data_IF_803686576428
#
_entry.id   IF_803686576428
#
_cell.length_a   1.000
_cell.length_b   1.000
_cell.length_c   1.000
_cell.angle_alpha   90.00
_cell.angle_beta   90.00
_cell.angle_gamma   90.00
#
_symmetry.space_group_name_H-M   'P 1'
#
loop_
_entity.id
_entity.type
_entity.pdbx_description
1 polymer ?
#
# COMPACT_ATOMS: atom_id res chain seq x y z
N UNK A 1 -7.09 1.87 -14.05
CA UNK A 1 -7.37 2.18 -12.71
C UNK A 1 -6.54 3.77 -12.24
N UNK A 2 -7.02 4.15 -11.09
CA UNK A 2 -5.94 5.31 -10.37
C UNK A 2 -4.79 4.71 -9.82
N UNK A 3 -4.46 3.52 -9.94
CA UNK A 3 -3.37 2.62 -9.14
C UNK A 3 -3.19 2.99 -8.13
N UNK A 4 -4.31 3.19 -7.28
CA UNK A 4 -4.35 2.88 -6.16
C UNK A 4 -4.34 4.24 -5.14
N UNK A 5 -4.16 5.06 -5.65
CA UNK A 5 -4.30 6.79 -5.17
C UNK A 5 -5.58 7.31 -5.06
N UNK A 6 -5.87 6.86 -3.79
CA UNK A 6 -7.36 7.10 -3.26
C UNK A 6 -7.34 8.64 -2.99
N UNK A 7 -6.38 8.71 -2.64
CA UNK A 7 -5.93 10.45 -2.08
C UNK A 7 -4.79 10.79 -2.41
N UNK A 8 -4.56 12.39 -2.05
CA UNK A 8 -3.89 13.36 -2.92
C UNK A 8 -2.33 12.80 -1.75
N UNK A 9 -2.59 12.32 -0.43
CA UNK A 9 -1.54 12.10 0.73
C UNK A 9 -1.11 10.39 0.16
N UNK A 10 -1.83 9.94 -0.67
CA UNK A 10 -1.64 8.56 -0.85
C UNK A 10 -0.57 8.67 -2.34
N UNK A 11 -0.28 9.49 -2.56
CA UNK A 11 0.47 9.41 -3.93
C UNK A 11 1.63 9.51 -3.45
N UNK A 12 2.78 8.63 -4.05
CA UNK A 12 4.17 8.54 -3.56
C UNK A 12 5.34 9.62 -3.99
N UNK A 13 5.00 10.20 -5.15
CA UNK A 13 5.83 11.33 -4.80
C UNK A 13 4.99 12.56 -5.86
N UNK A 14 4.30 13.69 -5.43
CA UNK A 14 3.92 14.81 -6.01
C UNK A 14 4.97 14.95 -7.37
N UNK A 15 5.69 15.31 -7.97
CA UNK A 15 6.43 15.05 -9.00
C UNK A 15 5.79 14.49 -10.03
N UNK A 16 5.45 13.18 -10.00
CA UNK A 16 4.47 11.95 -10.73
C UNK A 16 3.31 13.00 -11.47
N UNK A 17 2.49 13.99 -10.97
CA UNK A 17 1.40 14.92 -11.62
C UNK A 17 2.15 15.47 -12.78
N UNK A 18 3.13 16.11 -12.17
CA UNK A 18 3.47 17.15 -13.85
C UNK A 18 4.41 16.41 -14.81
N UNK A 19 4.52 15.15 -14.22
CA UNK A 19 5.23 14.12 -15.70
C UNK A 19 4.02 13.92 -16.63
N UNK A 20 3.01 13.42 -15.83
CA UNK A 20 1.76 12.60 -16.21
C UNK A 20 1.12 13.81 -16.86
N UNK A 21 0.95 14.88 -16.42
CA UNK A 21 0.40 16.37 -17.39
C UNK A 21 0.99 16.34 -18.33
N UNK A 22 2.55 16.24 -18.13
CA UNK A 22 3.51 16.40 -20.19
C UNK A 22 3.22 15.58 -20.88
N UNK A 23 2.77 14.26 -20.52
CA UNK A 23 2.44 13.17 -21.29
C UNK A 23 0.79 13.66 -21.95
N UNK A 24 0.20 13.68 -20.98
CA UNK A 24 -1.24 14.07 -21.38
C UNK A 24 -1.17 15.42 -22.52
N UNK A 25 -0.23 16.33 -22.24
CA UNK A 25 -0.62 17.63 -23.10
C UNK A 25 0.67 17.39 -24.10
N UNK A 26 1.84 15.89 -24.22
CA UNK A 26 2.52 16.04 -25.37
C UNK A 26 1.85 15.26 -26.57
N UNK A 27 0.90 14.20 -25.96
CA UNK A 27 0.59 13.25 -26.72
C UNK A 27 -0.75 14.07 -27.20
N UNK A 28 -1.15 15.49 -26.97
CA UNK A 28 -2.53 15.56 -27.38
C UNK A 28 -3.75 14.67 -27.25
N UNK A 29 -3.84 13.85 -26.30
CA UNK A 29 -4.82 12.57 -25.52
C UNK A 29 -5.68 13.31 -24.45
N UNK A 30 -6.69 13.06 -24.41
CA UNK A 30 -7.72 12.85 -23.11
C UNK A 30 -7.49 11.59 -22.43
N UNK A 31 -6.94 10.85 -22.90
CA UNK A 31 -7.24 9.40 -22.07
C UNK A 31 -5.50 8.90 -22.36
N UNK A 32 -4.96 7.94 -21.69
CA UNK A 32 -3.31 7.30 -21.94
C UNK A 32 -3.96 6.52 -22.69
N UNK A 33 -3.12 6.18 -24.30
CA UNK A 33 -3.08 5.63 -24.82
C UNK A 33 -2.88 4.00 -24.77
N UNK A 34 -4.03 3.45 -24.99
CA UNK A 34 -3.67 1.73 -24.86
C UNK A 34 -2.62 1.08 -24.69
N UNK A 35 -1.77 1.48 -25.83
CA UNK A 35 -0.43 0.92 -25.85
C UNK A 35 0.79 1.45 -24.46
N UNK A 36 0.46 2.60 -24.21
CA UNK A 36 1.22 3.39 -23.54
C UNK A 36 1.09 2.90 -21.80
N UNK A 37 -0.30 2.25 -21.50
CA UNK A 37 -0.99 1.94 -20.24
C UNK A 37 -0.03 1.62 -19.53
N UNK A 38 0.59 0.00 -20.47
CA UNK A 38 1.63 -0.80 -18.91
C UNK A 38 2.36 -0.38 -18.46
N UNK A 39 3.34 0.39 -19.51
CA UNK A 39 4.04 1.39 -19.40
C UNK A 39 4.43 2.04 -18.62
N UNK A 40 3.22 2.97 -18.52
CA UNK A 40 3.07 4.13 -17.73
C UNK A 40 2.82 3.67 -16.26
N UNK A 41 2.02 2.70 -16.17
CA UNK A 41 1.93 1.46 -14.46
C UNK A 41 3.35 1.21 -14.38
N UNK A 42 4.12 0.57 -14.65
CA UNK A 42 5.20 0.66 -14.54
C UNK A 42 6.27 1.21 -13.72
N UNK A 43 6.19 2.54 -14.94
CA UNK A 43 6.49 3.58 -14.65
C UNK A 43 6.59 4.25 -13.03
N UNK A 44 5.12 4.84 -12.78
CA UNK A 44 4.53 4.76 -11.56
C UNK A 44 4.92 3.92 -10.00
N UNK A 45 4.85 2.50 -10.96
CA UNK A 45 5.47 1.84 -9.74
C UNK A 45 6.95 1.98 -9.49
N UNK A 46 7.61 1.93 -10.12
CA UNK A 46 9.06 1.65 -10.43
C UNK A 46 9.75 3.04 -9.87
N UNK A 47 9.36 4.32 -10.09
CA UNK A 47 9.76 5.62 -9.41
C UNK A 47 9.12 5.54 -8.38
N UNK A 48 7.91 4.86 -7.84
CA UNK A 48 7.49 4.95 -6.44
C UNK A 48 8.71 4.19 -5.40
N UNK A 49 8.77 3.02 -6.18
CA UNK A 49 9.74 1.90 -4.90
C UNK A 49 11.26 1.75 -5.43
N UNK A 50 11.75 2.47 -6.21
CA UNK A 50 13.45 2.83 -6.40
C UNK A 50 13.46 3.89 -5.62
N UNK A 51 12.50 4.84 -5.10
CA UNK A 51 12.64 6.25 -4.52
C UNK A 51 13.19 6.86 -5.58
N UNK A 52 12.89 6.96 -6.61
CA UNK A 52 13.84 7.96 -7.76
C UNK A 52 13.49 8.84 -7.50
N UNK A 53 12.69 9.90 -6.97
CA UNK A 53 12.69 11.35 -6.47
C UNK A 53 13.02 11.82 -5.22
N UNK A 54 13.31 10.43 -4.63
CA UNK A 54 13.56 11.21 -3.25
C UNK A 54 15.23 11.84 -2.93
N UNK A 55 16.13 11.90 -3.81
CA UNK A 55 16.99 12.88 -4.23
C UNK A 55 16.99 12.83 -5.78
N UNK A 56 17.63 14.58 -6.03
CA UNK A 56 17.74 15.06 -7.50
C UNK A 56 16.34 15.25 -8.27
N UNK A 57 15.33 15.18 -7.71
CA UNK A 57 13.79 15.07 -8.04
C UNK A 57 13.79 15.53 -9.51
N UNK A 58 14.09 17.24 -9.73
CA UNK A 58 14.12 17.80 -11.12
C UNK A 58 15.01 16.93 -12.45
N UNK A 59 15.63 16.49 -12.10
CA UNK A 59 16.52 15.70 -13.09
C UNK A 59 16.37 14.48 -13.32
N UNK A 60 15.58 14.07 -12.59
CA UNK A 60 14.80 12.70 -12.66
C UNK A 60 13.58 13.03 -13.58
N UNK A 61 12.99 13.88 -13.27
CA UNK A 61 11.80 14.39 -13.40
C UNK A 61 12.21 14.80 -15.02
N UNK A 62 13.13 15.04 -15.14
CA UNK A 62 13.36 15.55 -16.34
C UNK A 62 13.83 13.95 -17.43
N UNK A 63 14.89 13.48 -17.27
CA UNK A 63 14.47 12.54 -17.49
C UNK A 63 13.42 11.38 -18.43
N UNK A 64 12.99 11.17 -17.21
CA UNK A 64 11.56 10.33 -17.60
C UNK A 64 10.31 11.48 -18.57
N UNK A 65 10.82 12.26 -18.37
CA UNK A 65 9.98 13.69 -19.80
C UNK A 65 10.82 13.31 -20.75
N UNK A 66 12.18 12.72 -21.34
CA UNK A 66 12.51 12.15 -22.04
C UNK A 66 12.12 10.97 -22.30
N UNK A 67 12.05 9.88 -21.53
CA UNK A 67 11.13 8.61 -21.55
C UNK A 67 10.20 8.59 -22.16
N UNK A 68 9.15 9.33 -21.45
CA UNK A 68 7.55 9.83 -22.23
C UNK A 68 7.84 10.04 -23.42
N UNK A 69 8.69 11.07 -24.12
CA UNK A 69 8.87 11.66 -25.59
C UNK A 69 9.26 10.49 -26.38
N UNK A 70 10.23 9.90 -26.12
CA UNK A 70 10.26 8.18 -26.82
C UNK A 70 9.20 7.57 -26.64
N UNK A 71 8.37 7.31 -25.35
CA UNK A 71 7.32 6.16 -25.56
C UNK A 71 5.68 6.67 -26.62
N UNK A 72 5.51 8.36 -26.96
CA UNK A 72 5.11 8.21 -27.72
C UNK A 72 5.10 9.07 -28.94
N UNK A 73 6.48 8.74 -29.30
CA UNK A 73 6.84 8.39 -30.35
C UNK A 73 7.15 6.73 -31.20
N UNK A 74 6.42 6.72 -30.16
CA UNK A 74 6.13 4.38 -30.39
C UNK A 74 8.02 4.19 -30.80
N UNK A 75 8.50 4.65 -29.97
CA UNK A 75 10.28 3.76 -29.73
C UNK A 75 9.95 3.17 -28.20
N UNK A 76 10.63 1.95 -28.30
CA UNK A 76 10.92 1.16 -27.19
C UNK A 76 11.73 2.25 -26.10
N UNK A 77 11.03 1.70 -25.02
CA UNK A 77 11.66 1.72 -23.74
C UNK A 77 11.94 1.23 -22.97
N UNK A 78 13.18 1.36 -21.87
CA UNK A 78 13.23 0.48 -20.70
C UNK A 78 13.00 1.37 -19.38
N UNK A 79 12.23 0.58 -18.75
CA UNK A 79 12.64 1.45 -16.80
C UNK A 79 13.51 0.41 -16.15
N UNK A 80 14.74 0.84 -16.10
CA UNK A 80 15.90 0.56 -15.86
C UNK A 80 16.19 1.39 -14.22
N UNK A 81 15.32 1.08 -13.53
CA UNK A 81 15.20 1.66 -12.26
C UNK A 81 15.56 0.65 -10.90
N UNK A 82 16.49 0.32 -10.50
CA UNK A 82 16.44 -0.61 -9.47
C UNK A 82 15.44 -0.62 -8.48
N UNK A 83 14.38 -1.56 -7.78
CA UNK A 83 14.00 -1.73 -7.56
C UNK A 83 14.43 -2.88 -5.58
N UNK A 84 14.60 -2.36 -4.72
CA UNK A 84 15.52 -3.06 -4.06
C UNK A 84 14.78 -2.90 -2.21
N UNK A 85 13.50 -3.65 -2.39
CA UNK A 85 12.69 -3.47 -0.98
C UNK A 85 13.09 -4.72 -0.26
N UNK A 86 13.59 -4.68 0.30
CA UNK A 86 13.39 -6.10 1.51
C UNK A 86 12.79 -6.12 2.10
N UNK A 87 12.23 -7.40 2.34
CA UNK A 87 11.46 -7.62 4.11
C UNK A 87 11.96 -6.86 4.99
N UNK A 88 12.91 -6.52 5.08
CA UNK A 88 13.03 -5.86 6.51
C UNK A 88 13.12 -4.45 6.49
N UNK A 89 13.23 -4.09 5.24
CA UNK A 89 12.91 -2.35 4.92
C UNK A 89 10.65 -2.22 5.00
N UNK A 90 10.04 -3.22 4.52
CA UNK A 90 8.91 -3.26 4.95
C UNK A 90 8.56 -3.49 6.16
N UNK A 91 8.90 -4.10 6.88
CA UNK A 91 8.74 -4.10 8.28
C UNK A 91 9.04 -2.86 9.49
N UNK A 92 10.36 -2.16 8.81
CA UNK A 92 10.53 -1.26 9.44
C UNK A 92 10.55 0.32 9.04
N UNK A 93 9.79 0.40 8.10
CA UNK A 93 8.76 1.33 7.51
C UNK A 93 7.82 1.52 8.90
N UNK A 94 8.03 3.15 9.12
CA UNK A 94 6.63 3.30 10.34
C UNK A 94 5.44 4.25 9.69
N UNK A 95 4.45 3.78 9.67
CA UNK A 95 3.07 4.64 8.92
C UNK A 95 3.61 6.22 9.60
N UNK A 96 4.21 6.81 10.66
CA UNK A 96 4.20 8.05 10.95
C UNK A 96 5.48 8.21 9.70
N UNK A 97 6.12 7.99 9.24
CA UNK A 97 7.22 9.18 8.28
C UNK A 97 6.25 9.15 7.47
N UNK A 98 7.40 9.89 6.79
CA UNK A 98 6.91 10.17 5.17
C UNK A 98 7.83 9.18 4.36
N UNK A 99 7.32 8.49 3.70
CA UNK A 99 7.65 7.31 2.92
C UNK A 99 7.08 7.16 1.27
N UNK A 100 7.88 7.77 0.29
CA UNK A 100 7.34 6.48 -0.93
C UNK A 100 7.36 5.50 -1.32
N UNK A 101 8.02 4.64 -0.68
CA UNK A 101 7.96 3.06 -0.74
C UNK A 101 6.41 2.78 0.43
N UNK A 102 5.90 3.25 1.95
CA UNK A 102 5.11 3.45 2.50
C UNK A 102 3.85 3.67 1.64
N UNK A 103 3.72 5.05 0.89
CA UNK A 103 2.69 5.22 -0.09
C UNK A 103 2.19 4.34 -1.15
N UNK A 104 3.34 4.01 -2.07
CA UNK A 104 3.08 2.95 -2.64
C UNK A 104 2.35 1.70 -2.12
N UNK A 105 2.80 1.21 -0.90
CA UNK A 105 2.28 0.12 -0.62
C UNK A 105 0.66 0.64 0.02
N UNK A 106 0.62 1.55 0.82
CA UNK A 106 -0.93 1.96 0.86
C UNK A 106 -1.36 2.11 -0.84
N UNK A 107 -0.81 2.26 -1.77
CA UNK A 107 -1.55 2.32 -3.29
C UNK A 107 -1.95 0.56 -3.55
N UNK A 108 -0.97 -0.44 -3.35
CA UNK A 108 -1.42 -1.37 -3.72
C UNK A 108 -2.55 -1.85 -2.88
N UNK A 109 -2.41 -1.80 -1.47
CA UNK A 109 -3.85 -2.31 -0.98
C UNK A 109 -5.29 -1.87 -1.28
N UNK A 110 -4.76 -0.17 -1.46
CA UNK A 110 -6.09 0.06 -1.79
C UNK A 110 -6.49 -0.21 -3.19
N UNK A 111 -5.56 -1.40 -3.95
CA UNK A 111 -6.21 -1.75 -5.92
C UNK A 111 -6.53 -3.53 -5.26
N UNK A 112 -6.64 -3.58 -3.81
CA UNK A 112 -7.44 -4.91 -3.68
C UNK A 112 -8.72 -4.80 -3.00
N UNK A 113 -9.09 -3.50 -2.84
CA UNK A 113 -10.56 -3.50 -2.52
C UNK A 113 -10.62 -3.83 -0.97
N UNK A 114 -10.02 -3.46 -0.26
CA UNK A 114 -9.79 -3.70 1.38
C UNK A 114 -11.65 -4.33 1.69
N UNK A 115 -12.16 -4.96 2.27
CA UNK A 115 -13.01 -5.36 2.75
C UNK A 115 -13.33 -5.45 4.20
N UNK A 116 -14.39 -4.72 4.57
CA UNK A 116 -14.61 -5.36 6.09
C UNK A 116 -15.38 -6.27 6.49
N UNK A 117 -14.24 -6.27 7.96
CA UNK A 117 -14.19 -7.66 8.69
C UNK A 117 -15.13 -8.45 8.42
N UNK A 118 -16.18 -7.96 9.21
CA UNK A 118 -17.50 -8.61 9.57
C UNK A 118 -18.63 -9.17 8.22
N UNK A 119 -18.50 -8.07 7.47
CA UNK A 119 -19.94 -7.96 6.81
C UNK A 119 -19.31 -7.75 5.44
N UNK A 120 -17.82 -8.01 4.66
CA UNK A 120 -17.75 -8.62 3.50
C UNK A 120 -17.58 -7.11 2.60
N UNK A 121 -17.95 -5.99 3.29
CA UNK A 121 -18.46 -5.24 2.09
C UNK A 121 -17.42 -4.24 1.90
N UNK A 122 -17.32 -3.88 0.75
CA UNK A 122 -15.98 -2.65 0.34
C UNK A 122 -15.76 -1.55 1.31
N UNK A 123 -14.15 -1.10 1.76
CA UNK A 123 -13.90 -0.09 2.22
C UNK A 123 -13.89 0.82 1.48
N UNK A 124 -14.92 2.26 1.85
CA UNK A 124 -14.76 3.56 1.05
C UNK A 124 -13.69 3.67 1.60
N UNK A 125 -12.27 4.30 0.94
CA UNK A 125 -11.38 4.53 0.69
C UNK A 125 -11.29 6.44 0.96
N UNK A 126 -12.34 6.95 0.83
CA UNK A 126 -12.25 8.52 0.60
C UNK A 126 -12.42 9.21 1.76
N UNK A 127 -12.36 11.00 1.68
CA UNK A 127 -12.31 11.80 2.78
C UNK A 127 -13.67 11.59 3.83
N UNK A 128 -14.65 10.97 3.17
CA UNK A 128 -16.00 10.85 4.52
C UNK A 128 -15.73 9.61 5.35
N UNK A 129 -15.06 8.80 5.24
CA UNK A 129 -14.88 7.37 5.62
C UNK A 129 -13.58 7.23 6.59
N UNK A 130 -12.43 8.18 6.15
CA UNK A 130 -11.11 8.28 7.13
C UNK A 130 -10.61 9.33 7.41
N UNK A 131 -10.83 9.84 8.60
CA UNK A 131 -10.39 11.32 8.48
C UNK A 131 -8.76 11.61 8.81
N UNK A 132 -8.15 10.80 9.48
CA UNK A 132 -6.35 11.08 8.88
C UNK A 132 -5.83 9.65 8.94
N UNK A 133 -5.17 8.77 7.45
CA UNK A 133 -4.54 8.25 7.35
C UNK A 133 -2.71 7.81 7.95
N UNK A 134 -2.62 9.21 8.56
CA UNK A 134 -1.23 9.26 9.28
C UNK A 134 -1.17 8.93 10.46
N UNK A 135 -2.30 9.21 11.19
CA UNK A 135 -2.47 9.06 12.61
C UNK A 135 -2.16 7.79 12.85
N UNK A 136 -0.92 7.53 13.67
CA UNK A 136 0.02 6.54 13.68
C UNK A 136 -0.90 5.56 15.00
N UNK A 137 -1.85 5.89 15.48
CA UNK A 137 -2.66 4.63 16.86
C UNK A 137 -3.73 4.12 15.71
N UNK A 138 -3.62 4.78 15.18
CA UNK A 138 -5.27 3.72 14.18
C UNK A 138 -5.00 3.49 13.03
N UNK A 139 -5.81 2.16 12.74
CA UNK A 139 -5.98 0.96 12.10
C UNK A 139 -4.76 0.33 12.01
N UNK A 140 -4.79 -0.96 13.27
CA UNK A 140 -3.40 -1.53 13.28
C UNK A 140 -4.30 -2.74 13.51
N UNK A 141 -3.78 -3.99 12.58
CA UNK A 141 -4.02 -5.07 12.82
C UNK A 141 -3.87 -6.02 14.49
N UNK A 142 -2.70 -5.53 14.49
CA UNK A 142 -1.91 -5.77 16.11
C UNK A 142 -2.37 -4.58 17.36
N UNK A 143 -3.23 -4.29 17.84
CA UNK A 143 -4.06 -2.69 18.73
C UNK A 143 -2.35 -2.32 19.56
N UNK A 144 -2.28 -1.05 18.94
CA UNK A 144 -1.28 -0.46 20.04
C UNK A 144 -1.23 -0.62 21.19
N UNK A 145 -2.32 -0.79 21.48
CA UNK A 145 -2.27 -1.00 23.03
C UNK A 145 -2.34 -2.37 24.22
N UNK A 146 -2.16 -3.05 22.53
CA UNK A 146 -1.64 -4.34 23.27
C UNK A 146 -0.41 -5.30 22.84
N UNK A 147 0.04 -3.74 22.35
CA UNK A 147 1.73 -4.04 22.08
C UNK A 147 2.50 -3.12 22.83
N UNK A 148 1.55 -2.00 23.39
CA UNK A 148 2.54 -1.50 24.88
C UNK A 148 3.00 -2.19 26.10
N UNK A 149 1.78 -2.84 26.38
CA UNK A 149 1.80 -4.03 27.46
C UNK A 149 3.08 -5.59 26.84
N UNK A 150 3.27 -5.43 26.22
CA UNK A 150 4.65 -5.98 25.79
C UNK A 150 6.01 -5.10 25.42
N UNK A 151 5.75 -3.86 25.81
CA UNK A 151 6.58 -2.72 25.74
C UNK A 151 6.91 -2.40 24.26
N UNK A 152 6.70 -3.32 23.19
CA UNK A 152 6.76 -2.71 21.96
C UNK A 152 5.79 -1.39 21.39
N UNK A 153 6.55 -0.21 21.11
CA UNK A 153 6.21 1.01 20.75
C UNK A 153 6.93 0.69 18.87
N UNK A 154 5.85 0.29 18.03
CA UNK A 154 6.36 0.52 16.71
C UNK A 154 4.65 0.68 16.00
N UNK A 155 4.62 1.01 15.11
CA UNK A 155 4.24 1.18 14.04
C UNK A 155 4.01 0.98 12.28
N UNK A 156 4.44 -0.48 12.54
CA UNK A 156 5.07 -0.98 11.30
C UNK A 156 3.86 -0.94 10.19
N UNK A 157 4.56 -0.59 9.17
CA UNK A 157 4.00 -0.14 7.70
C UNK A 157 2.93 -1.91 7.54
N UNK A 158 3.22 -2.81 8.50
CA UNK A 158 3.12 -4.24 7.86
C UNK A 158 2.15 -4.42 8.82
N UNK A 159 2.02 -3.71 9.99
CA UNK A 159 1.33 -3.82 11.19
C UNK A 159 -0.51 -2.78 10.54
N UNK A 160 -0.41 -2.00 9.59
CA UNK A 160 -1.20 -1.02 8.99
C UNK A 160 -2.07 -1.72 8.29
N UNK A 161 -3.57 -1.49 8.34
CA UNK A 161 -4.53 -2.08 7.72
C UNK A 161 -5.84 -0.72 7.76
N UNK A 162 -6.22 -0.86 6.42
CA UNK A 162 -7.55 -0.03 6.35
C UNK A 162 -9.08 -0.55 7.29
N UNK A 163 -8.95 0.10 8.46
CA UNK A 163 -9.85 -0.35 9.56
C UNK A 163 -10.86 0.75 10.03
N UNK A 164 -12.45 0.77 9.29
CA UNK A 164 -12.98 1.29 9.86
C UNK A 164 -13.21 2.25 11.20
N UNK A 165 -14.02 3.53 11.93
CA UNK A 165 -13.70 3.74 13.01
C UNK A 165 -14.80 3.20 14.16
N UNK A 166 -15.43 2.59 13.56
CA UNK A 166 -16.47 1.05 14.54
C UNK A 166 -15.60 -0.13 14.38
N UNK A 167 -15.01 -0.65 13.56
CA UNK A 167 -14.06 -1.88 13.69
C UNK A 167 -13.22 -1.37 14.59
N UNK A 168 -12.71 -0.38 14.57
CA UNK A 168 -11.40 -0.02 15.74
C UNK A 168 -11.99 -0.02 16.94
N UNK A 169 -13.09 0.53 17.03
CA UNK A 169 -13.86 0.12 18.41
C UNK A 169 -14.21 -1.18 18.99
N UNK A 170 -14.64 -2.26 18.10
CA UNK A 170 -14.92 -3.46 18.45
C UNK A 170 -13.76 -3.96 18.54
N UNK A 171 -12.52 -3.94 17.78
CA UNK A 171 -10.87 -4.08 18.22
C UNK A 171 -10.40 -3.65 19.56
N UNK A 172 -10.49 -2.51 19.53
CA UNK A 172 -9.99 -1.90 20.92
C UNK A 172 -8.32 -2.14 20.73
N UNK A 173 -8.21 -2.90 22.13
CA UNK A 173 -7.03 -3.39 22.69
C UNK A 173 -7.24 -5.17 22.94
N UNK A 174 -8.06 -5.71 22.10
CA UNK A 174 -8.12 -7.10 22.15
C UNK A 174 -6.69 -7.56 21.83
N UNK A 175 -6.70 -8.89 21.94
CA UNK A 175 -6.10 -9.83 21.32
C UNK A 175 -6.29 -10.30 19.85
N UNK A 176 -4.91 -10.28 18.54
CA UNK A 176 -5.58 -10.75 17.39
C UNK A 176 -6.27 -12.28 17.38
N UNK A 177 -5.88 -12.84 18.12
CA UNK A 177 -6.36 -14.35 18.38
C UNK A 177 -7.80 -14.55 18.52
N UNK A 178 -8.34 -13.60 19.71
CA UNK A 178 -9.51 -13.47 20.12
C UNK A 178 -10.37 -12.99 18.82
N UNK A 179 -10.36 -12.04 18.34
CA UNK A 179 -11.61 -11.10 17.85
C UNK A 179 -11.06 -11.43 16.04
N UNK A 180 -9.85 -12.53 15.89
CA UNK A 180 -9.77 -13.15 14.40
C UNK A 180 -10.69 -14.24 14.32
N UNK A 181 -10.56 -15.16 15.81
CA UNK A 181 -11.68 -16.30 16.16
C UNK A 181 -13.04 -16.13 16.01
N UNK A 182 -13.43 -14.79 16.47
CA UNK A 182 -14.75 -14.19 16.38
C UNK A 182 -15.22 -14.00 15.03
N UNK A 183 -14.55 -13.16 14.30
CA UNK A 183 -14.93 -12.45 13.13
C UNK A 183 -14.55 -14.04 11.86
N UNK A 184 -14.14 -14.84 11.80
CA UNK A 184 -13.98 -15.84 11.38
C UNK A 184 -15.19 -16.85 11.46
N UNK A 185 -15.39 -16.84 12.95
CA UNK A 185 -16.89 -17.61 12.91
C UNK A 185 -18.40 -16.72 12.15
N UNK A 186 -18.40 -15.76 12.37
CA UNK A 186 -19.53 -15.04 11.94
C UNK A 186 -19.11 -14.56 10.62
N UNK A 187 -17.79 -14.33 10.08
CA UNK A 187 -17.74 -14.02 8.32
C UNK A 187 -17.91 -15.48 7.56
N UNK A 188 -18.61 -15.26 6.53
CA UNK A 188 -18.57 -16.62 5.74
C UNK A 188 -17.50 -16.61 4.75
N UNK A 189 -17.09 -15.57 4.44
CA UNK A 189 -16.02 -15.05 3.05
C UNK A 189 -14.89 -14.16 4.09
N UNK A 190 -13.99 -14.84 5.48
CA UNK A 190 -13.62 -14.41 5.80
C UNK A 190 -12.08 -14.84 5.22
N UNK A 191 -12.11 -16.13 4.35
CA UNK A 191 -10.20 -15.97 3.72
C UNK A 191 -10.88 -14.75 2.50
N UNK A 192 -11.20 -14.73 1.87
CA UNK A 192 -11.37 -13.82 1.02
C UNK A 192 -11.26 -12.30 1.42
N UNK A 193 -12.07 -11.94 2.47
CA UNK A 193 -11.60 -10.75 3.25
C UNK A 193 -10.23 -10.75 3.70
N UNK A 194 -9.48 -11.18 4.25
CA UNK A 194 -8.24 -11.16 4.74
C UNK A 194 -7.27 -10.79 4.14
N UNK A 195 -7.51 -11.69 2.54
CA UNK A 195 -6.27 -12.00 0.73
C UNK A 195 -6.67 -10.43 0.38
N UNK A 196 -7.76 -9.86 0.88
CA UNK A 196 -7.94 -8.25 0.10
C UNK A 196 -7.39 -7.56 1.18
N UNK A 197 -6.55 -7.46 2.74
CA UNK A 197 -5.41 -6.78 3.51
C UNK A 197 -4.24 -7.19 3.37
N UNK A 198 -4.05 -8.45 2.34
CA UNK A 198 -2.36 -9.02 2.31
C UNK A 198 -2.84 -9.64 3.91
N UNK A 199 -3.24 -10.10 4.99
CA UNK A 199 -3.33 -10.77 6.12
C UNK A 199 -3.25 -12.23 5.72
N UNK A 200 -2.13 -13.15 6.60
CA UNK A 200 -1.50 -14.51 6.40
C UNK A 200 -2.56 -15.44 7.51
N UNK A 201 -3.18 -16.20 6.95
CA UNK A 201 -4.54 -16.74 7.83
C UNK A 201 -4.30 -18.43 7.50
N UNK A 202 -3.08 -18.67 7.01
CA UNK A 202 -2.54 -20.40 7.55
C UNK A 202 -2.29 -20.46 8.94
N UNK A 203 -2.37 -21.83 9.71
CA UNK A 203 -2.46 -22.31 10.98
C UNK A 203 -1.48 -21.92 11.48
N UNK A 204 -0.03 -21.66 11.26
CA UNK A 204 0.70 -21.22 11.68
C UNK A 204 1.11 -19.49 11.84
N UNK A 205 0.04 -19.09 11.20
CA UNK A 205 -0.18 -17.55 11.04
C UNK A 205 -0.08 -16.77 12.62
N UNK A 206 0.62 -15.88 12.88
CA UNK A 206 1.09 -14.97 14.00
C UNK A 206 -0.72 -14.35 14.24
N UNK A 207 -1.74 -14.50 13.56
CA UNK A 207 -2.81 -13.82 14.33
C UNK A 207 -3.43 -14.66 15.19
N UNK A 208 -2.83 -15.92 15.07
CA UNK A 208 -3.96 -17.04 15.62
C UNK A 208 -2.83 -16.89 17.31
N UNK A 209 -1.99 -16.83 17.42
CA UNK A 209 -1.11 -17.31 18.53
C UNK A 209 -0.57 -15.92 19.17
N UNK A 210 -0.85 -14.43 18.45
CA UNK A 210 -0.75 -13.42 18.88
C UNK A 210 0.76 -13.02 18.78
N UNK A 211 1.37 -13.71 18.36
CA UNK A 211 2.93 -13.41 17.51
C UNK A 211 3.00 -12.88 16.89
N UNK A 212 3.34 -10.94 17.55
CA UNK A 212 3.68 -10.25 16.67
C UNK A 212 5.05 -10.02 15.52
N UNK A 213 5.91 -10.79 15.76
CA UNK A 213 7.21 -11.01 14.71
C UNK A 213 6.85 -11.73 14.08
N UNK A 214 6.48 -13.05 14.39
CA UNK A 214 5.44 -13.43 13.23
C UNK A 214 4.73 -13.02 11.73
N UNK A 215 3.67 -12.51 12.78
CA UNK A 215 2.83 -12.00 11.86
C UNK A 215 3.39 -10.93 11.01
N UNK A 216 4.44 -9.94 11.63
CA UNK A 216 4.99 -8.82 11.06
C UNK A 216 5.84 -9.28 9.22
N UNK A 217 6.88 -10.47 9.89
CA UNK A 217 7.66 -11.04 9.18
C UNK A 217 6.70 -11.45 8.14
N UNK A 218 5.71 -12.63 8.25
CA UNK A 218 4.56 -13.35 7.17
C UNK A 218 4.05 -11.92 6.23
N UNK A 219 3.13 -11.27 6.84
CA UNK A 219 2.88 -10.07 6.26
C UNK A 219 3.88 -9.19 5.40
N UNK A 220 5.03 -8.94 5.40
CA UNK A 220 6.42 -8.62 4.74
C UNK A 220 6.26 -9.03 3.53
N UNK A 221 6.24 -10.34 3.66
CA UNK A 221 6.46 -11.58 2.21
C UNK A 221 5.26 -11.02 1.83
N UNK A 222 4.33 -11.16 1.95
CA UNK A 222 2.76 -10.70 1.42
C UNK A 222 2.99 -9.68 0.79
N UNK A 223 3.00 -8.73 1.38
CA UNK A 223 3.81 -6.99 0.68
C UNK A 223 4.64 -7.24 -0.57
N UNK A 224 5.85 -7.81 -0.22
CA UNK A 224 6.86 -7.93 -1.17
C UNK A 224 6.64 -8.41 -2.16
N UNK A 225 5.72 -9.58 -2.81
CA UNK A 225 5.50 -10.72 -3.39
C UNK A 225 4.37 -9.67 -3.98
N UNK A 226 3.65 -8.65 -3.64
CA UNK A 226 2.49 -8.03 -4.06
C UNK A 226 3.96 -7.16 -5.10
N UNK A 227 4.51 -6.25 -4.55
CA UNK A 227 5.21 -5.28 -4.78
C UNK A 227 6.33 -6.21 -6.14
N UNK A 228 6.65 -7.30 -6.18
CA UNK A 228 7.26 -7.78 -6.99
C UNK A 228 6.41 -8.14 -8.21
N UNK A 229 5.36 -7.90 -8.39
CA UNK A 229 4.22 -8.63 -9.64
C UNK A 229 3.89 -7.42 -10.39
N UNK A 230 3.94 -6.04 -9.70
CA UNK A 230 3.36 -4.65 -10.27
C UNK A 230 5.30 -4.00 -11.05
N UNK A 231 5.79 -4.38 -10.94
CA UNK A 231 7.24 -4.04 -11.12
C UNK A 231 7.93 -4.65 -12.70
#
# INVERSE_FOLDING_TARGET
GNLGVKRYGFLPYRGIIPVLAYYFYKSNNRSINSSHKEMIEKWFWRVSFSERYGSAAPTHMGEDRKLFDQLIDNKQVSLDYPVNVEIDNIKGIQMKTTSAVKNAVICLLSIKNPRHFKNNTFIPLDDSYFSNFNSPEKHHIFPASFLEKQEIKEFSLANFCFIPAELNKYILDRKPSQYFKEIKGENPEFKKTMESHLIPIGEDSGIWTDDYNKFIQQRAELIKKEIESVI
#
